data_IF_238318882079
#
_entry.id   IF_238318882079
#
_cell.length_a   1.000
_cell.length_b   1.000
_cell.length_c   1.000
_cell.angle_alpha   90.00
_cell.angle_beta   90.00
_cell.angle_gamma   90.00
#
_symmetry.space_group_name_H-M   'P 1'
#
loop_
_entity.id
_entity.type
_entity.pdbx_description
1 polymer ?
#
# COMPACT_ATOMS: atom_id res chain seq x y z
N UNK A 1 -9.00 18.66 10.25
CA UNK A 1 -8.80 17.68 9.51
C UNK A 1 -10.41 17.97 8.57
N UNK A 2 -10.58 18.10 7.33
CA UNK A 2 -12.14 18.36 6.87
C UNK A 2 -12.82 17.48 7.13
N UNK A 3 -13.60 17.16 7.05
CA UNK A 3 -14.43 15.43 7.53
C UNK A 3 -14.68 14.84 5.59
N UNK A 4 -14.87 15.40 4.90
CA UNK A 4 -14.63 14.93 3.26
C UNK A 4 -13.26 14.40 3.12
N UNK A 5 -11.95 15.23 3.75
CA UNK A 5 -10.79 14.43 3.44
C UNK A 5 -10.53 13.46 4.14
N UNK A 6 -11.28 13.00 5.64
CA UNK A 6 -10.93 12.21 6.59
C UNK A 6 -11.59 10.81 5.89
N UNK A 7 -13.16 10.76 5.66
CA UNK A 7 -13.70 9.93 4.66
C UNK A 7 -12.73 9.24 3.77
N UNK A 8 -12.67 10.39 2.61
CA UNK A 8 -11.63 9.94 1.61
C UNK A 8 -10.11 8.72 2.29
N UNK A 9 -9.74 9.37 2.75
CA UNK A 9 -8.19 8.83 3.47
C UNK A 9 -8.56 7.38 4.18
N UNK A 10 -10.10 7.33 5.34
CA UNK A 10 -10.59 5.74 5.34
C UNK A 10 -10.33 5.02 4.11
N UNK A 11 -11.31 5.38 3.11
CA UNK A 11 -11.24 4.62 2.25
C UNK A 11 -9.64 4.31 1.38
N UNK A 12 -9.52 5.32 1.44
CA UNK A 12 -8.14 5.10 0.81
C UNK A 12 -7.15 3.77 1.52
N UNK A 13 -6.98 4.16 2.40
CA UNK A 13 -5.88 3.28 3.38
C UNK A 13 -7.10 1.80 3.81
N UNK A 14 -8.13 1.76 3.67
CA UNK A 14 -9.04 0.50 3.90
C UNK A 14 -8.61 -0.19 2.80
N UNK A 15 -8.45 0.25 1.54
CA UNK A 15 -8.43 -0.25 0.16
C UNK A 15 -6.57 -0.75 0.24
N UNK A 16 -5.85 0.03 0.32
CA UNK A 16 -3.99 -0.31 0.87
C UNK A 16 -3.93 -1.44 1.34
N UNK A 17 -4.95 -1.28 2.62
CA UNK A 17 -4.65 -2.74 3.81
C UNK A 17 -5.50 -3.79 3.10
N UNK A 18 -6.64 -4.13 2.48
CA UNK A 18 -6.81 -5.14 1.62
C UNK A 18 -6.11 -5.85 0.57
N UNK A 19 -5.35 -4.96 -0.30
CA UNK A 19 -3.56 -5.30 -1.02
C UNK A 19 -3.03 -5.87 -0.02
N UNK A 20 -2.37 -4.84 0.94
CA UNK A 20 -1.41 -5.77 2.02
C UNK A 20 -1.65 -7.25 2.56
N UNK A 21 -3.21 -7.19 2.72
CA UNK A 21 -3.83 -8.42 3.24
C UNK A 21 -3.47 -9.62 2.38
N UNK A 22 -3.96 -9.19 0.84
CA UNK A 22 -3.68 -9.92 -0.33
C UNK A 22 -2.57 -10.62 -0.57
N UNK A 23 -1.71 -9.72 -0.98
CA UNK A 23 0.03 -10.25 -0.45
C UNK A 23 0.62 -10.92 0.48
N UNK A 24 -0.11 -10.70 1.69
CA UNK A 24 0.46 -11.70 2.78
C UNK A 24 -0.27 -13.26 2.35
N UNK A 25 -1.07 -13.13 1.83
CA UNK A 25 -1.98 -14.03 1.45
C UNK A 25 -1.66 -15.22 0.27
N UNK A 26 -1.45 -14.54 -1.00
CA UNK A 26 -1.12 -15.11 -2.38
C UNK A 26 0.82 -15.36 -1.62
N UNK A 27 1.68 -14.96 -0.56
CA UNK A 27 2.61 -15.37 -0.35
C UNK A 27 2.39 -16.38 0.38
N UNK A 28 1.89 -17.00 1.01
CA UNK A 28 1.27 -18.21 1.64
C UNK A 28 0.82 -19.56 0.89
N UNK A 29 0.37 -18.88 -0.67
CA UNK A 29 -0.32 -20.11 -1.66
C UNK A 29 1.13 -20.70 -2.64
N UNK A 30 2.05 -19.31 -2.59
CA UNK A 30 3.09 -20.03 -3.52
C UNK A 30 4.12 -20.71 -2.70
N UNK A 31 4.32 -22.04 -2.86
CA UNK A 31 5.30 -22.59 -2.76
C UNK A 31 6.72 -22.40 -2.97
N UNK A 32 7.94 -22.07 -1.43
CA UNK A 32 9.16 -21.24 -2.29
C UNK A 32 9.29 -20.20 -1.30
N UNK A 33 8.05 -19.44 -1.07
CA UNK A 33 8.83 -17.88 -0.44
C UNK A 33 9.11 -17.91 0.80
N UNK A 34 10.36 -17.76 1.60
CA UNK A 34 10.73 -17.81 2.49
C UNK A 34 10.27 -16.38 2.99
N UNK A 35 9.53 -15.53 2.32
CA UNK A 35 9.18 -14.38 2.93
C UNK A 35 8.01 -13.88 3.37
N UNK A 36 7.30 -14.90 3.68
CA UNK A 36 5.76 -15.03 4.43
C UNK A 36 6.06 -13.90 6.06
N UNK A 37 7.16 -14.53 6.61
CA UNK A 37 7.58 -13.98 7.93
C UNK A 37 7.39 -12.12 7.91
N UNK A 38 7.88 -11.62 6.78
CA UNK A 38 8.62 -10.63 6.64
C UNK A 38 7.22 -9.56 5.67
N UNK A 39 6.45 -10.34 5.04
CA UNK A 39 4.84 -9.68 4.68
C UNK A 39 4.53 -9.68 5.96
N UNK A 40 3.92 -10.58 6.92
CA UNK A 40 2.97 -10.27 7.71
C UNK A 40 3.58 -9.33 8.69
N UNK A 41 5.09 -9.10 8.76
CA UNK A 41 5.74 -8.03 9.73
C UNK A 41 5.05 -6.66 9.19
N UNK A 42 5.36 -6.66 7.09
CA UNK A 42 5.29 -5.14 6.52
C UNK A 42 4.25 -5.10 6.67
N UNK A 43 2.93 -5.70 6.86
CA UNK A 43 1.39 -5.42 6.67
C UNK A 43 0.87 -5.14 8.07
N UNK A 44 1.52 -5.73 9.56
CA UNK A 44 1.29 -5.03 11.10
C UNK A 44 2.17 -3.68 10.82
N UNK A 45 3.35 -3.22 10.38
CA UNK A 45 3.75 -1.90 10.31
C UNK A 45 3.06 -0.70 9.79
N UNK A 46 2.70 -1.05 8.86
CA UNK A 46 1.76 -0.78 7.82
C UNK A 46 -0.19 -0.52 8.29
N UNK A 47 -0.03 -1.54 8.80
CA UNK A 47 -1.53 -1.26 9.67
C UNK A 47 -1.14 0.03 11.03
N UNK A 48 0.02 -0.51 11.38
CA UNK A 48 -0.18 0.09 12.63
C UNK A 48 0.46 1.91 12.35
N UNK A 49 1.19 2.19 11.12
CA UNK A 49 1.05 3.46 10.40
C UNK A 49 -0.15 4.23 10.05
N UNK A 50 -1.03 2.86 9.33
CA UNK A 50 -2.68 3.93 9.38
C UNK A 50 -3.39 3.94 10.27
N UNK A 51 -3.55 3.72 11.19
CA UNK A 51 -3.91 3.69 12.78
C UNK A 51 -3.26 5.40 13.26
N UNK A 52 -2.15 5.47 13.20
CA UNK A 52 -1.61 7.31 13.39
C UNK A 52 -2.04 8.40 12.43
N UNK A 53 -2.26 7.41 11.37
CA UNK A 53 -2.54 8.48 9.86
C UNK A 53 -3.85 8.84 10.36
N UNK A 54 -4.46 8.19 10.89
CA UNK A 54 -5.99 8.40 10.76
C UNK A 54 -6.49 8.76 12.14
N UNK A 55 -5.37 8.97 13.25
CA UNK A 55 -5.50 10.10 14.31
C UNK A 55 -4.91 11.30 14.21
N UNK A 56 -4.28 11.53 12.90
CA UNK A 56 -3.96 13.08 12.44
C UNK A 56 -2.38 13.13 12.85
N UNK A 57 -1.78 12.33 12.87
CA UNK A 57 -0.09 12.36 13.11
C UNK A 57 0.59 12.71 11.68
N UNK A 58 0.71 13.49 11.78
CA UNK A 58 1.63 14.73 10.32
C UNK A 58 2.86 13.76 10.16
N UNK A 59 3.37 13.22 11.36
CA UNK A 59 4.80 12.50 10.59
C UNK A 59 3.93 10.85 9.95
N UNK A 60 3.18 10.29 10.24
CA UNK A 60 2.76 9.05 10.21
C UNK A 60 2.45 9.08 8.49
N UNK A 61 1.36 10.40 8.35
CA UNK A 61 1.30 10.59 6.86
C UNK A 61 2.24 10.86 5.75
N UNK A 62 3.41 11.59 6.52
CA UNK A 62 4.50 11.59 5.46
C UNK A 62 5.39 10.16 5.66
N UNK A 63 5.66 9.39 6.46
CA UNK A 63 6.41 8.10 5.94
C UNK A 63 5.37 7.65 5.21
N UNK A 64 4.25 7.13 5.58
CA UNK A 64 3.02 6.64 5.14
C UNK A 64 2.98 7.14 3.08
N UNK A 65 2.95 8.08 3.08
CA UNK A 65 3.07 9.05 1.52
C UNK A 65 4.33 8.31 1.15
N UNK A 66 5.66 8.18 1.35
CA UNK A 66 6.68 8.07 0.95
C UNK A 66 6.34 6.55 0.19
N UNK A 67 6.82 5.44 1.59
CA UNK A 67 6.54 4.32 1.47
C UNK A 67 5.90 3.62 0.51
N UNK A 68 4.06 4.24 0.48
CA UNK A 68 3.34 4.18 -0.42
C UNK A 68 3.68 4.29 -2.29
N UNK A 69 4.14 5.60 -2.38
CA UNK A 69 4.79 5.99 -3.22
C UNK A 69 5.87 5.01 -4.00
N UNK A 70 6.91 4.71 -2.98
CA UNK A 70 7.85 4.33 -3.17
C UNK A 70 7.94 2.72 -3.49
N UNK A 71 7.05 1.82 -2.72
CA UNK A 71 6.34 0.96 -2.96
C UNK A 71 5.60 0.86 -4.18
N UNK A 72 4.67 1.29 -4.29
CA UNK A 72 4.04 1.41 -5.45
C UNK A 72 4.44 1.23 -6.73
N UNK A 73 5.81 2.56 -6.55
CA UNK A 73 6.63 2.54 -8.13
C UNK A 73 7.30 0.91 -8.13
N UNK A 74 7.86 0.38 -7.32
CA UNK A 74 8.31 -0.50 -7.12
C UNK A 74 8.21 -2.01 -7.61
N UNK A 75 6.43 -2.20 -7.26
CA UNK A 75 5.53 -3.09 -7.50
C UNK A 75 5.05 -2.81 -9.22
N UNK A 76 4.49 -2.09 -9.74
CA UNK A 76 4.57 -1.58 -10.76
C UNK A 76 6.16 -2.09 -11.98
N UNK A 77 6.83 -1.18 -11.44
CA UNK A 77 8.20 -2.00 -12.46
C UNK A 77 8.60 -3.30 -12.09
N UNK A 78 8.27 -4.11 -11.09
CA UNK A 78 8.46 -5.90 -10.80
C UNK A 78 7.13 -6.62 -11.53
N UNK A 79 6.25 -5.92 -11.67
CA UNK A 79 4.78 -6.04 -12.12
C UNK A 79 5.05 -6.37 -13.65
N UNK A 80 5.64 -5.26 -14.02
CA UNK A 80 5.89 -4.69 -15.70
C UNK A 80 7.12 -6.25 -16.22
N UNK A 81 8.30 -6.42 -15.71
CA UNK A 81 8.51 -7.52 -15.77
C UNK A 81 8.67 -8.85 -15.92
N UNK A 82 7.01 -9.09 -15.42
CA UNK A 82 6.78 -10.28 -14.74
C UNK A 82 5.44 -11.00 -15.76
N UNK A 83 5.44 -9.74 -16.74
CA UNK A 83 3.84 -10.01 -18.12
C UNK A 83 4.11 -11.27 -18.44
N UNK A 84 5.21 -11.12 -19.49
CA UNK A 84 5.11 -12.50 -19.53
C UNK A 84 5.47 -14.02 -19.27
N UNK A 85 5.37 -14.00 -17.87
CA UNK A 85 5.71 -15.39 -17.12
C UNK A 85 4.18 -15.69 -16.34
N UNK A 86 3.96 -14.44 -15.85
CA UNK A 86 2.46 -14.81 -15.09
C UNK A 86 1.25 -13.45 -15.53
N UNK A 87 0.98 -13.60 -16.56
CA UNK A 87 0.16 -12.06 -16.92
C UNK A 87 -0.74 -11.83 -15.78
N UNK A 88 -1.68 -12.81 -15.34
CA UNK A 88 -2.49 -12.69 -14.19
C UNK A 88 -1.56 -11.94 -12.76
N UNK A 89 -0.98 -12.35 -12.43
CA UNK A 89 -0.21 -11.70 -11.18
C UNK A 89 0.31 -10.68 -11.67
N UNK A 90 0.97 -10.47 -12.91
CA UNK A 90 1.48 -9.19 -13.53
C UNK A 90 0.48 -7.98 -13.21
N UNK A 91 -1.00 -8.45 -14.14
CA UNK A 91 -2.21 -7.08 -14.21
C UNK A 91 -2.43 -7.06 -12.51
N UNK A 92 -2.81 -7.66 -11.42
CA UNK A 92 -3.28 -7.54 -10.77
C UNK A 92 -1.45 -7.05 -9.75
N UNK A 93 -0.47 -7.01 -9.93
CA UNK A 93 0.48 -5.86 -9.48
C UNK A 93 0.63 -4.78 -9.87
N UNK A 94 0.24 -4.60 -11.06
CA UNK A 94 0.53 -3.48 -11.67
C UNK A 94 -1.22 -2.30 -11.11
N UNK A 95 -1.95 -3.10 -10.98
CA UNK A 95 -3.21 -2.73 -9.81
C UNK A 95 -2.81 -1.95 -8.65
N UNK A 96 -1.95 -3.10 -7.83
CA UNK A 96 -1.55 -3.08 -6.61
C UNK A 96 -0.75 -1.43 -6.59
N UNK A 97 0.06 -1.71 -7.84
CA UNK A 97 1.07 -0.86 -7.33
C UNK A 97 0.79 0.54 -8.02
N UNK A 98 -0.36 0.48 -8.65
CA UNK A 98 -0.51 2.09 -9.29
C UNK A 98 -1.55 2.71 -8.32
N UNK A 99 -2.49 1.98 -7.02
CA UNK A 99 -3.49 2.25 -5.90
C UNK A 99 -2.39 2.62 -4.96
N UNK A 100 -1.38 1.92 -4.72
CA UNK A 100 -0.08 2.62 -3.52
C UNK A 100 0.40 3.98 -4.03
N UNK A 101 0.86 4.07 -5.66
CA UNK A 101 1.21 5.49 -5.87
C UNK A 101 0.45 6.31 -5.83
N UNK A 102 -1.27 6.18 -5.97
CA UNK A 102 -2.18 7.20 -5.99
C UNK A 102 -2.61 7.73 -4.67
N UNK A 103 -2.65 6.45 -3.70
CA UNK A 103 -2.68 6.67 -2.47
C UNK A 103 -1.05 7.48 -1.57
N UNK A 104 -0.03 7.05 -2.00
CA UNK A 104 0.98 7.60 -1.28
C UNK A 104 1.09 9.55 -1.67
N UNK A 105 0.75 9.55 -3.64
CA UNK A 105 0.71 11.26 -3.66
C UNK A 105 -0.61 11.98 -3.01
N UNK A 106 -1.64 11.14 -3.01
CA UNK A 106 -2.57 11.36 -2.19
C UNK A 106 -2.60 12.35 -0.49
N UNK A 107 -1.88 11.09 0.11
CA UNK A 107 -1.90 11.57 1.59
C UNK A 107 -0.56 12.36 1.42
N UNK A 108 0.45 12.95 0.51
CA UNK A 108 1.43 13.91 0.27
C UNK A 108 0.33 14.71 -0.25
N UNK A 109 -0.50 15.56 -0.78
CA UNK A 109 -1.14 16.43 -1.19
C UNK A 109 -1.97 17.13 0.06
N UNK A 110 -2.79 15.54 0.57
CA UNK A 110 -3.57 16.04 2.11
C UNK A 110 -3.22 16.21 3.37
N UNK A 111 -1.74 15.88 3.26
CA UNK A 111 -1.03 16.23 5.02
C UNK A 111 -1.19 17.57 5.25
N UNK A 112 -1.18 18.46 4.92
CA UNK A 112 -0.95 20.20 5.22
C UNK A 112 -2.36 20.35 5.22
N UNK A 113 -3.49 20.14 4.95
CA UNK A 113 -5.13 20.26 4.81
C UNK A 113 -5.73 19.52 5.62
N UNK A 114 -4.94 19.21 7.19
CA UNK A 114 -5.70 18.90 8.32
C UNK A 114 -5.92 20.01 9.23
#
# INVERSE_FOLDING_TARGET
>A
MDKKIRKDLVLILSIMLLFSLSAVVFSNFLPGTQETGQQVVRFILTLVLVVFALRGAAWALWILSILAAAGGAHIVVSSLSSVSENTFGAVFGIVMGAWFLFAGVYLAVTRNRG
#
